data_IF_811653752659
#
_entry.id   IF_811653752659
#
_cell.length_a   1.000
_cell.length_b   1.000
_cell.length_c   1.000
_cell.angle_alpha   90.00
_cell.angle_beta   90.00
_cell.angle_gamma   90.00
#
_symmetry.space_group_name_H-M   'P 1'
#
loop_
_entity.id
_entity.type
_entity.pdbx_description
1 polymer ?
#
# COMPACT_ATOMS: atom_id res chain seq x y z
N UNK A 1 -75.86 -31.65 -20.15
CA UNK A 1 -75.00 -32.40 -20.63
C UNK A 1 -73.97 -31.61 -21.52
N UNK A 2 -72.56 -31.91 -20.84
CA UNK A 2 -71.86 -32.76 -20.39
C UNK A 2 -70.61 -31.95 -19.69
N UNK A 3 -70.20 -32.54 -18.18
CA UNK A 3 -68.86 -32.02 -17.84
C UNK A 3 -67.56 -32.65 -18.31
N UNK A 4 -66.26 -31.73 -18.58
CA UNK A 4 -65.12 -32.44 -17.85
C UNK A 4 -64.33 -31.30 -18.63
N UNK A 5 -63.39 -31.07 -16.92
CA UNK A 5 -61.99 -30.27 -17.66
C UNK A 5 -61.63 -29.06 -18.14
N UNK A 6 -60.73 -28.24 -17.47
CA UNK A 6 -60.21 -27.62 -16.58
C UNK A 6 -58.50 -28.12 -16.88
N UNK A 7 -58.02 -27.20 -16.03
CA UNK A 7 -56.12 -27.15 -15.71
C UNK A 7 -55.66 -27.36 -16.37
N UNK A 8 -55.12 -26.46 -17.61
CA UNK A 8 -54.10 -26.43 -18.25
C UNK A 8 -53.74 -24.60 -18.74
N UNK A 9 -54.30 -23.51 -17.90
CA UNK A 9 -54.02 -22.09 -18.41
C UNK A 9 -53.75 -21.70 -17.16
N UNK A 10 -53.96 -21.79 -15.94
CA UNK A 10 -53.82 -21.22 -15.10
C UNK A 10 -52.32 -21.66 -14.23
N UNK A 11 -51.61 -22.44 -14.77
CA UNK A 11 -50.95 -22.83 -14.14
C UNK A 11 -49.50 -22.30 -14.89
N UNK A 12 -49.40 -21.86 -15.81
CA UNK A 12 -48.40 -21.16 -16.48
C UNK A 12 -47.82 -19.42 -16.21
N UNK A 13 -49.36 -18.89 -15.65
CA UNK A 13 -49.15 -17.78 -15.15
C UNK A 13 -48.77 -17.30 -13.96
N UNK A 14 -48.69 -18.27 -13.11
CA UNK A 14 -48.16 -18.39 -11.69
C UNK A 14 -46.78 -18.35 -11.46
N UNK A 15 -45.80 -19.40 -12.52
CA UNK A 15 -44.73 -19.66 -12.15
C UNK A 15 -43.83 -19.05 -12.60
N UNK A 16 -44.18 -17.87 -13.40
CA UNK A 16 -43.38 -17.10 -14.13
C UNK A 16 -43.46 -15.55 -13.42
N UNK A 17 -44.10 -15.50 -12.24
CA UNK A 17 -44.08 -13.90 -11.85
C UNK A 17 -43.81 -14.56 -10.08
N UNK A 18 -43.70 -15.98 -9.60
CA UNK A 18 -42.66 -16.26 -8.62
C UNK A 18 -41.11 -16.67 -9.15
N UNK A 19 -40.84 -16.84 -10.26
CA UNK A 19 -39.63 -17.02 -10.42
C UNK A 19 -38.56 -15.49 -10.78
N UNK A 20 -39.41 -14.50 -11.28
CA UNK A 20 -38.79 -12.84 -11.29
C UNK A 20 -38.37 -13.05 -9.76
N UNK A 21 -39.35 -13.07 -9.15
CA UNK A 21 -39.10 -12.49 -7.46
C UNK A 21 -38.26 -13.05 -6.54
N UNK A 22 -37.64 -14.22 -7.37
CA UNK A 22 -37.36 -14.94 -6.78
C UNK A 22 -35.13 -15.13 -7.46
N UNK A 23 -35.32 -14.24 -8.33
CA UNK A 23 -33.93 -13.77 -9.41
C UNK A 23 -33.47 -12.17 -8.85
N UNK A 24 -34.42 -11.84 -7.71
CA UNK A 24 -34.29 -10.54 -7.25
C UNK A 24 -34.62 -10.65 -5.78
N UNK A 25 -34.07 -11.44 -4.79
CA UNK A 25 -33.62 -12.22 -3.98
C UNK A 25 -32.44 -13.12 -3.75
N UNK A 26 -31.43 -12.94 -4.37
CA UNK A 26 -30.28 -13.89 -4.80
C UNK A 26 -29.08 -13.12 -5.44
N UNK A 27 -29.27 -11.72 -5.53
CA UNK A 27 -28.22 -11.04 -5.84
C UNK A 27 -27.92 -10.27 -4.50
N UNK A 28 -27.97 -10.46 -3.91
CA UNK A 28 -27.17 -9.93 -2.10
C UNK A 28 -26.27 -10.87 -2.36
N UNK A 29 -25.17 -10.89 -2.96
CA UNK A 29 -23.88 -11.01 -2.67
C UNK A 29 -23.48 -10.34 -1.59
N UNK A 30 -23.13 -10.34 -0.40
CA UNK A 30 -22.30 -10.03 0.61
C UNK A 30 -21.09 -8.95 0.59
N UNK A 31 -21.81 -7.83 0.01
CA UNK A 31 -21.10 -6.77 0.28
C UNK A 31 -21.91 -6.63 1.48
N UNK A 32 -20.91 -6.80 2.48
CA UNK A 32 -21.06 -5.85 3.63
C UNK A 32 -20.80 -4.80 3.26
N UNK A 33 -21.41 -4.04 3.07
CA UNK A 33 -21.37 -2.78 2.75
C UNK A 33 -21.58 -2.27 4.38
N UNK A 34 -20.38 -2.24 5.15
CA UNK A 34 -20.40 -1.64 6.58
C UNK A 34 -20.76 -0.27 6.33
N UNK A 35 -21.94 0.00 7.18
CA UNK A 35 -21.53 1.45 7.45
C UNK A 35 -20.35 2.50 7.63
N UNK A 36 -20.41 3.17 7.12
CA UNK A 36 -19.41 4.21 7.10
C UNK A 36 -19.06 4.25 8.27
N UNK A 37 -18.06 4.87 9.01
CA UNK A 37 -17.56 5.08 10.57
C UNK A 37 -17.83 6.36 10.74
N UNK A 38 -18.95 6.68 12.16
CA UNK A 38 -18.99 7.89 11.95
C UNK A 38 -18.27 8.51 12.30
N UNK A 39 -17.96 10.01 11.86
CA UNK A 39 -17.29 10.93 12.81
C UNK A 39 -17.67 11.44 13.83
N UNK A 40 -16.53 11.73 14.96
CA UNK A 40 -16.98 12.06 16.10
C UNK A 40 -16.56 13.50 16.49
N UNK A 41 -16.03 14.34 15.54
CA UNK A 41 -15.79 15.45 15.86
C UNK A 41 -16.64 16.77 16.44
N UNK A 42 -17.83 16.69 15.75
CA UNK A 42 -18.82 17.87 15.98
C UNK A 42 -19.10 17.54 17.30
N UNK A 43 -18.90 16.80 18.16
CA UNK A 43 -19.55 16.23 19.61
C UNK A 43 -18.05 15.64 20.64
N UNK A 44 -17.21 16.33 20.44
CA UNK A 44 -15.96 16.25 21.07
C UNK A 44 -15.73 17.13 21.62
N UNK A 45 -15.74 16.97 23.03
CA UNK A 45 -14.78 18.11 23.86
C UNK A 45 -13.20 18.01 23.67
N UNK A 46 -12.90 18.79 23.41
CA UNK A 46 -10.76 18.73 23.21
C UNK A 46 -10.37 19.53 24.10
N UNK A 47 -9.30 19.22 24.99
CA UNK A 47 -8.87 20.25 26.12
C UNK A 47 -7.43 20.02 25.93
N UNK A 48 -6.35 21.00 25.68
CA UNK A 48 -5.39 20.72 26.08
C UNK A 48 -3.84 21.53 27.50
N UNK A 49 -3.53 20.60 28.17
CA UNK A 49 -2.84 20.82 29.11
C UNK A 49 -1.20 21.02 29.23
N UNK A 50 -1.08 21.95 29.36
CA UNK A 50 0.72 21.77 28.99
C UNK A 50 0.95 21.85 30.31
N UNK A 51 2.64 22.17 30.29
CA UNK A 51 3.41 21.27 31.45
C UNK A 51 2.85 22.52 32.31
N UNK A 52 3.24 23.38 32.70
CA UNK A 52 2.50 24.36 33.82
C UNK A 52 1.08 24.04 34.38
N UNK A 53 0.44 22.99 33.58
CA UNK A 53 -0.70 22.32 34.47
C UNK A 53 -2.11 23.48 33.87
N UNK A 54 -1.44 24.81 32.66
CA UNK A 54 -2.87 25.36 32.42
C UNK A 54 -3.19 24.45 31.00
N UNK A 55 -4.68 24.46 31.62
CA UNK A 55 -5.85 23.84 30.43
C UNK A 55 -6.35 25.33 29.84
N UNK A 56 -6.39 24.63 28.68
CA UNK A 56 -7.28 25.53 27.38
C UNK A 56 -8.23 24.74 26.55
N UNK A 57 -9.12 24.81 25.99
CA UNK A 57 -9.81 24.18 24.85
C UNK A 57 -9.52 24.65 23.39
N UNK A 58 -9.07 23.55 22.50
CA UNK A 58 -8.30 24.17 21.27
C UNK A 58 -8.92 23.37 20.50
N UNK A 59 -10.19 23.80 19.71
CA UNK A 59 -10.82 23.31 18.14
C UNK A 59 -10.10 23.33 17.24
N UNK A 60 -9.04 24.17 17.28
CA UNK A 60 -8.41 24.09 15.94
C UNK A 60 -8.01 22.65 15.07
N UNK A 61 -7.37 21.59 16.07
CA UNK A 61 -7.19 20.22 15.87
C UNK A 61 -8.36 19.66 15.21
N UNK A 62 -9.39 19.52 15.51
CA UNK A 62 -10.72 19.74 14.50
C UNK A 62 -11.31 19.67 13.82
N UNK A 63 -10.64 20.67 13.05
CA UNK A 63 -11.16 21.78 12.16
C UNK A 63 -11.02 21.16 10.45
N UNK A 64 -10.60 20.06 10.23
CA UNK A 64 -10.43 19.10 9.09
C UNK A 64 -9.11 20.11 8.08
N UNK A 65 -8.17 20.79 8.76
CA UNK A 65 -7.41 21.30 8.12
C UNK A 65 -5.87 21.15 8.81
N UNK A 66 -5.34 20.09 8.23
CA UNK A 66 -3.41 20.37 8.25
C UNK A 66 -2.73 20.88 7.96
N UNK A 67 -3.63 22.23 7.34
CA UNK A 67 -2.65 23.49 7.61
C UNK A 67 -2.86 24.18 8.26
N UNK A 68 -3.72 23.76 9.57
CA UNK A 68 -3.90 24.35 10.85
C UNK A 68 -2.83 23.81 11.82
N UNK A 69 -1.82 24.81 12.82
CA UNK A 69 -0.74 23.95 13.78
C UNK A 69 -1.22 24.65 15.07
N UNK A 70 -0.78 23.14 15.39
CA UNK A 70 -0.92 23.64 17.19
C UNK A 70 1.01 22.75 17.12
N UNK A 71 1.32 24.50 18.04
CA UNK A 71 2.45 23.51 18.72
C UNK A 71 2.51 23.33 20.18
N UNK A 72 3.19 22.01 20.58
CA UNK A 72 2.72 21.28 21.60
C UNK A 72 4.26 20.92 22.58
N UNK A 73 4.60 22.07 23.47
CA UNK A 73 5.91 21.86 24.38
C UNK A 73 6.05 20.26 24.84
N UNK A 74 7.11 19.60 25.22
CA UNK A 74 6.56 18.20 25.79
C UNK A 74 5.96 18.81 27.28
N UNK A 75 5.52 17.55 27.46
CA UNK A 75 4.71 17.05 28.56
C UNK A 75 3.36 17.76 29.09
N UNK A 76 3.18 18.39 27.54
CA UNK A 76 1.91 18.41 27.08
C UNK A 76 0.77 16.92 27.32
N UNK A 77 -0.58 17.32 27.37
CA UNK A 77 -1.06 16.63 27.11
C UNK A 77 -2.80 17.00 26.38
N UNK A 78 -3.35 15.89 25.79
CA UNK A 78 -4.60 16.57 24.97
C UNK A 78 -5.47 15.41 25.66
N UNK A 79 -6.61 16.10 26.15
CA UNK A 79 -7.75 15.02 26.20
C UNK A 79 -8.83 15.30 25.76
N UNK A 80 -9.28 14.25 25.21
CA UNK A 80 -10.09 14.42 24.56
C UNK A 80 -12.00 13.30 25.40
N UNK A 81 -12.96 13.83 24.66
CA UNK A 81 -14.14 13.05 25.28
C UNK A 81 -15.04 13.10 24.51
N UNK A 82 -15.96 12.23 24.57
CA UNK A 82 -17.27 12.11 23.39
C UNK A 82 -18.45 11.35 24.37
N UNK A 83 -19.67 11.16 23.69
CA UNK A 83 -20.85 10.69 24.05
C UNK A 83 -20.85 9.43 23.43
N UNK A 84 -20.63 8.81 22.34
CA UNK A 84 -20.01 7.80 21.77
C UNK A 84 -18.88 7.25 21.72
N UNK A 85 -18.22 5.93 21.78
CA UNK A 85 -17.31 5.47 22.03
C UNK A 85 -16.19 5.78 20.47
N UNK A 86 -14.84 6.35 20.51
CA UNK A 86 -14.18 6.33 19.75
C UNK A 86 -13.52 4.65 19.68
N UNK A 87 -13.40 4.39 18.12
CA UNK A 87 -12.86 3.24 17.85
C UNK A 87 -11.48 3.11 17.19
N UNK A 88 -11.58 4.31 16.28
CA UNK A 88 -10.29 4.57 16.34
C UNK A 88 -9.95 6.64 15.82
N UNK A 89 -8.50 6.70 15.71
CA UNK A 89 -8.18 8.27 15.82
C UNK A 89 -7.27 8.55 14.44
N UNK A 90 -7.20 9.31 13.43
CA UNK A 90 -6.02 9.70 12.58
C UNK A 90 -5.52 10.89 13.04
N UNK A 91 -4.35 10.95 13.10
CA UNK A 91 -3.84 11.78 13.21
C UNK A 91 -3.28 12.44 12.23
N UNK A 92 -2.21 14.08 12.55
CA UNK A 92 -1.39 14.60 11.08
C UNK A 92 -0.42 15.46 12.39
N UNK A 93 0.52 15.10 11.88
CA UNK A 93 1.65 15.85 12.66
C UNK A 93 2.20 16.29 11.43
N UNK A 94 3.39 17.83 11.97
CA UNK A 94 3.86 18.34 10.93
C UNK A 94 4.78 17.78 10.23
N UNK A 95 5.52 17.21 11.32
CA UNK A 95 7.08 16.53 11.53
C UNK A 95 6.71 15.39 11.84
N UNK A 96 7.79 14.06 11.72
CA UNK A 96 8.02 12.73 12.47
C UNK A 96 7.88 13.34 14.08
N UNK A 97 6.74 12.69 14.94
CA UNK A 97 6.66 13.17 16.45
C UNK A 97 7.69 12.07 17.11
N UNK A 98 7.59 11.34 16.82
CA UNK A 98 8.63 10.56 17.72
C UNK A 98 7.61 9.91 18.66
N UNK A 99 8.32 8.79 19.94
CA UNK A 99 7.08 8.34 20.64
C UNK A 99 6.39 8.86 21.43
N UNK A 100 4.63 8.51 21.57
CA UNK A 100 3.86 9.22 21.97
C UNK A 100 3.32 8.25 22.47
N UNK A 101 2.03 8.47 23.81
CA UNK A 101 1.32 7.56 24.45
C UNK A 101 0.06 8.32 24.52
N UNK A 102 -0.85 7.14 24.00
CA UNK A 102 -1.85 6.91 24.11
C UNK A 102 -3.06 6.22 25.31
N UNK A 103 -3.96 7.11 26.04
CA UNK A 103 -4.30 6.12 27.21
C UNK A 103 -5.91 6.89 26.64
N UNK A 104 -6.69 5.08 26.64
CA UNK A 104 -8.18 5.43 26.85
C UNK A 104 -8.87 4.65 28.13
N UNK A 105 -10.04 5.23 28.67
CA UNK A 105 -10.50 5.76 29.37
C UNK A 105 -11.81 4.98 29.56
N UNK A 106 -12.56 4.30 29.77
CA UNK A 106 -13.67 3.68 29.46
C UNK A 106 -14.23 2.86 31.07
N UNK A 107 -15.22 3.85 31.85
CA UNK A 107 -15.42 3.36 33.20
C UNK A 107 -14.34 3.93 34.65
N UNK A 108 -14.32 2.37 34.65
CA UNK A 108 -12.96 2.33 35.63
C UNK A 108 -11.77 1.91 35.30
N UNK A 109 -11.87 1.38 33.76
CA UNK A 109 -10.38 0.74 33.06
C UNK A 109 -9.82 1.75 32.53
N UNK A 110 -8.34 1.42 32.20
CA UNK A 110 -7.56 2.65 31.46
C UNK A 110 -6.81 1.96 30.81
N UNK A 111 -6.34 2.18 29.38
CA UNK A 111 -5.40 1.18 28.45
C UNK A 111 -4.45 2.33 27.95
N UNK A 112 -3.13 1.91 28.09
CA UNK A 112 -2.12 2.37 27.31
C UNK A 112 -1.71 1.97 26.36
N UNK A 113 -1.13 2.92 25.18
CA UNK A 113 -0.57 2.31 23.51
C UNK A 113 0.58 2.96 23.77
N UNK A 114 1.23 2.58 23.10
CA UNK A 114 2.62 3.43 22.85
C UNK A 114 2.96 3.85 21.13
N UNK A 115 2.78 4.72 20.75
CA UNK A 115 2.61 5.11 19.09
C UNK A 115 4.00 5.77 18.61
N UNK A 116 3.67 6.12 17.27
CA UNK A 116 4.76 7.18 16.84
C UNK A 116 5.89 6.31 16.49
N UNK A 117 6.00 5.31 16.83
CA UNK A 117 7.36 3.86 16.39
C UNK A 117 7.73 4.50 15.12
N UNK A 118 6.73 4.34 13.97
CA UNK A 118 7.28 4.57 12.64
C UNK A 118 7.95 5.90 12.49
N UNK A 119 7.68 7.19 13.15
CA UNK A 119 7.58 7.86 12.78
C UNK A 119 6.94 8.60 11.66
N UNK A 120 5.41 8.09 11.50
CA UNK A 120 4.58 8.11 10.37
C UNK A 120 3.99 9.80 10.68
N UNK A 121 3.85 10.97 9.67
CA UNK A 121 2.99 12.04 10.09
C UNK A 121 1.56 12.13 9.90
N UNK A 122 1.27 11.02 9.11
CA UNK A 122 -0.04 10.14 9.14
C UNK A 122 -0.22 9.01 9.41
N UNK A 123 -0.76 9.12 10.67
CA UNK A 123 -0.66 7.72 11.77
C UNK A 123 -2.18 7.65 11.77
N UNK A 124 -3.03 6.88 11.71
CA UNK A 124 -4.40 5.69 11.98
C UNK A 124 -3.98 4.82 13.31
N UNK A 125 -4.39 5.20 13.93
CA UNK A 125 -4.57 4.47 15.82
C UNK A 125 -5.97 3.71 16.03
N UNK A 126 -6.15 2.29 15.42
CA UNK A 126 -6.82 1.90 16.04
C UNK A 126 -7.14 0.99 17.56
N UNK A 127 -8.39 1.32 18.07
CA UNK A 127 -8.42 1.62 19.14
C UNK A 127 -9.29 -0.21 20.04
N UNK A 128 -8.26 -1.36 20.50
CA UNK A 128 -8.47 -2.40 20.83
C UNK A 128 -9.65 -2.48 21.15
N UNK A 129 -10.07 -1.27 22.56
CA UNK A 129 -10.67 -1.22 23.68
C UNK A 129 -11.56 0.45 23.19
N UNK A 130 -12.51 -0.03 22.71
CA UNK A 130 -12.96 1.69 22.62
C UNK A 130 -13.66 2.65 23.44
N UNK A 131 -13.46 3.77 23.66
CA UNK A 131 -13.53 4.42 24.87
C UNK A 131 -14.60 5.76 24.59
N UNK A 132 -14.90 5.96 25.79
CA UNK A 132 -16.04 7.51 25.64
C UNK A 132 -14.27 9.01 25.81
N UNK A 133 -13.07 8.65 26.69
CA UNK A 133 -12.48 9.35 26.82
C UNK A 133 -11.15 8.89 26.19
N UNK A 134 -10.02 9.32 25.69
CA UNK A 134 -8.65 9.68 25.36
C UNK A 134 -8.20 10.84 26.16
N UNK A 135 -6.80 10.53 26.53
CA UNK A 135 -5.92 11.52 26.81
C UNK A 135 -4.09 11.15 25.84
N UNK A 136 -3.68 12.50 25.02
CA UNK A 136 -2.42 11.97 24.19
C UNK A 136 -1.49 12.57 24.73
N UNK A 137 -0.90 11.88 25.58
CA UNK A 137 0.43 12.19 26.22
C UNK A 137 1.89 12.56 25.05
N UNK A 138 2.08 13.50 24.99
CA UNK A 138 3.09 14.25 24.02
C UNK A 138 4.52 13.93 24.42
N UNK A 139 5.21 13.52 23.05
CA UNK A 139 6.76 12.68 23.59
C UNK A 139 7.54 14.11 24.69
N UNK A 140 8.89 13.70 25.01
CA UNK A 140 9.63 14.27 25.96
C UNK A 140 10.22 15.39 25.01
N UNK A 141 9.67 15.64 23.85
CA UNK A 141 10.11 16.64 22.90
C UNK A 141 9.34 17.56 22.49
N UNK A 142 9.32 18.59 21.97
CA UNK A 142 8.29 19.56 21.46
C UNK A 142 7.80 19.08 20.05
N UNK A 143 6.59 19.44 19.59
CA UNK A 143 6.35 18.44 18.97
C UNK A 143 5.10 19.58 17.80
N UNK A 144 4.38 19.31 17.05
CA UNK A 144 3.83 19.93 16.06
C UNK A 144 2.90 19.27 15.81
N UNK A 145 1.28 19.10 16.18
CA UNK A 145 0.44 18.31 16.03
C UNK A 145 -0.84 19.32 15.36
N UNK A 146 -0.92 18.69 13.68
CA UNK A 146 -1.76 19.74 12.41
C UNK A 146 -3.67 19.43 12.92
N UNK A 147 -3.77 18.54 13.26
CA UNK A 147 -5.09 17.80 12.69
C UNK A 147 -5.52 16.14 13.70
N UNK A 148 -6.60 16.21 14.25
CA UNK A 148 -6.86 14.57 14.89
C UNK A 148 -8.42 14.62 14.58
N UNK A 149 -8.37 13.54 13.62
CA UNK A 149 -9.56 12.76 13.15
C UNK A 149 -10.09 11.52 14.11
N UNK A 150 -11.73 11.78 14.43
CA UNK A 150 -12.33 10.59 15.44
C UNK A 150 -13.26 9.72 15.06
N UNK A 151 -13.09 8.12 14.64
CA UNK A 151 -14.06 7.58 14.41
C UNK A 151 -14.74 6.55 15.29
N UNK A 152 -15.89 6.51 14.95
CA UNK A 152 -16.55 5.43 15.85
C UNK A 152 -16.36 3.91 15.28
N UNK A 153 -17.53 3.34 14.91
CA UNK A 153 -17.67 1.82 14.91
C UNK A 153 -17.82 1.77 13.08
N UNK A 154 -17.12 1.57 12.04
CA UNK A 154 -17.91 1.32 11.06
C UNK A 154 -16.52 1.11 10.14
N UNK A 155 -16.81 1.36 8.61
CA UNK A 155 -15.82 1.36 7.20
C UNK A 155 -15.30 2.76 7.63
N UNK A 156 -13.53 2.95 7.83
CA UNK A 156 -13.13 4.20 7.13
C UNK A 156 -13.26 4.94 5.89
N UNK A 157 -14.03 6.40 5.84
CA UNK A 157 -13.31 6.81 4.56
C UNK A 157 -12.41 6.50 3.63
N UNK A 158 -12.34 6.69 2.54
CA UNK A 158 -10.95 6.19 1.46
C UNK A 158 -9.86 7.66 2.10
N UNK A 159 -10.51 8.49 2.53
CA UNK A 159 -9.50 9.61 3.01
C UNK A 159 -8.39 9.20 4.56
N UNK A 160 -9.10 8.45 5.06
CA UNK A 160 -7.99 8.09 6.12
C UNK A 160 -6.88 7.09 5.72
N UNK A 161 -5.69 7.92 5.87
CA UNK A 161 -4.33 6.74 5.64
C UNK A 161 -4.35 5.73 6.72
N UNK A 162 -4.41 4.20 6.30
CA UNK A 162 -4.01 3.43 7.24
C UNK A 162 -2.94 2.73 5.96
N UNK A 163 -1.54 3.30 6.62
CA UNK A 163 -0.64 2.66 6.07
C UNK A 163 0.33 1.31 6.73
N UNK A 164 0.76 1.00 5.84
CA UNK A 164 1.68 -0.56 6.32
C UNK A 164 2.88 -0.08 6.17
N UNK A 165 3.45 -0.57 6.97
CA UNK A 165 5.39 -0.28 7.22
C UNK A 165 5.73 -0.45 5.60
N UNK A 166 7.19 0.21 5.66
CA UNK A 166 7.76 0.07 4.16
C UNK A 166 7.92 -1.45 4.17
N UNK A 167 8.13 -2.08 2.76
CA UNK A 167 7.96 -3.57 2.80
C UNK A 167 9.33 -3.97 2.96
N UNK A 168 9.26 -5.51 3.41
CA UNK A 168 10.71 -6.13 3.61
C UNK A 168 10.94 -6.45 2.39
N UNK A 169 10.65 -6.57 1.40
CA UNK A 169 11.28 -6.79 0.15
C UNK A 169 10.18 -6.22 -0.97
N UNK A 170 10.54 -5.98 -2.21
CA UNK A 170 9.49 -5.08 -3.45
C UNK A 170 10.12 -5.88 -4.42
N UNK A 171 8.70 -5.79 -5.36
CA UNK A 171 9.01 -6.37 -6.83
C UNK A 171 9.34 -4.79 -7.87
N UNK A 172 9.67 -3.86 -7.08
CA UNK A 172 9.71 -3.03 -7.65
C UNK A 172 9.69 -1.64 -6.98
N UNK A 173 11.26 -0.91 -7.19
CA UNK A 173 11.40 0.40 -6.32
C UNK A 173 10.86 1.69 -7.11
N UNK A 174 10.60 2.34 -6.69
CA UNK A 174 10.59 3.80 -7.46
C UNK A 174 11.98 5.02 -6.71
N UNK A 175 12.17 5.67 -7.17
CA UNK A 175 13.26 6.58 -6.46
C UNK A 175 13.01 7.81 -7.06
N UNK A 176 12.19 8.97 -6.36
CA UNK A 176 12.42 9.75 -7.08
C UNK A 176 12.99 10.68 -6.09
N UNK A 177 12.71 12.26 -6.50
CA UNK A 177 14.60 12.93 -5.66
C UNK A 177 13.16 13.80 -5.15
N UNK A 178 12.35 14.25 -5.34
CA UNK A 178 11.41 15.56 -4.17
C UNK A 178 9.73 15.19 -4.84
N UNK A 179 9.55 15.59 -3.49
CA UNK A 179 7.87 15.14 -3.67
C UNK A 179 7.07 15.91 -5.05
N UNK A 180 6.62 15.09 -5.77
CA UNK A 180 6.16 15.42 -6.94
C UNK A 180 6.24 14.74 -7.76
N UNK A 181 7.68 14.43 -8.20
CA UNK A 181 8.29 13.79 -9.27
C UNK A 181 7.78 12.02 -9.64
N UNK A 182 7.10 11.49 -8.63
CA UNK A 182 6.71 10.61 -8.77
C UNK A 182 5.58 10.53 -10.00
N UNK A 183 5.16 11.50 -9.92
CA UNK A 183 3.58 11.70 -10.90
C UNK A 183 4.44 11.83 -12.46
N UNK A 184 4.73 13.20 -11.95
CA UNK A 184 5.73 13.71 -12.93
C UNK A 184 6.05 13.28 -14.06
N UNK A 185 7.21 12.84 -13.70
CA UNK A 185 7.82 11.65 -14.23
C UNK A 185 7.83 10.34 -14.61
N UNK A 186 7.72 9.47 -12.96
CA UNK A 186 6.81 8.03 -13.62
C UNK A 186 5.71 7.49 -13.65
N UNK A 187 4.59 8.87 -13.67
CA UNK A 187 3.31 8.86 -14.41
C UNK A 187 2.39 7.42 -13.82
N UNK A 188 2.08 6.50 -14.85
CA UNK A 188 0.79 5.82 -14.54
C UNK A 188 1.49 4.66 -13.86
N UNK A 189 3.03 4.78 -13.85
CA UNK A 189 3.98 3.05 -13.05
C UNK A 189 3.01 2.88 -11.45
N UNK A 190 2.97 3.68 -10.80
CA UNK A 190 2.14 3.42 -9.24
C UNK A 190 0.71 2.57 -9.57
N UNK A 191 0.14 3.82 -9.65
CA UNK A 191 -1.22 2.78 -10.14
C UNK A 191 -1.66 2.11 -11.10
N UNK A 192 -0.75 1.56 -11.71
CA UNK A 192 -0.79 0.52 -12.38
C UNK A 192 -0.30 -0.90 -11.81
N UNK A 193 1.35 -0.72 -11.65
CA UNK A 193 1.31 -1.90 -10.97
C UNK A 193 1.31 -2.25 -9.25
N UNK A 194 1.28 -1.32 -8.63
CA UNK A 194 0.68 -1.30 -6.60
C UNK A 194 -0.91 -1.34 -7.32
N UNK A 195 -0.89 -0.39 -7.60
CA UNK A 195 -3.12 -0.26 -7.56
C UNK A 195 -3.72 -1.16 -8.26
N UNK A 196 -3.55 -1.33 -9.61
CA UNK A 196 -4.59 -2.09 -10.15
C UNK A 196 -3.55 -3.88 -10.08
N UNK A 197 -2.92 -4.18 -10.53
CA UNK A 197 -1.72 -5.03 -10.34
C UNK A 197 -1.16 -5.82 -9.03
N UNK A 198 -1.60 -4.93 -7.78
CA UNK A 198 -1.04 -5.62 -6.43
C UNK A 198 0.37 -5.96 -6.06
N UNK A 199 1.54 -4.94 -7.29
CA UNK A 199 2.80 -5.38 -6.74
C UNK A 199 3.08 -5.01 -5.67
N UNK A 200 4.25 -5.40 -4.99
CA UNK A 200 4.91 -4.41 -3.68
C UNK A 200 5.77 -3.38 -4.47
N UNK A 201 4.96 -2.39 -4.52
CA UNK A 201 5.83 -0.75 -5.26
C UNK A 201 6.45 -0.28 -3.92
N UNK A 202 7.78 -0.24 -3.65
CA UNK A 202 8.83 0.86 -2.83
C UNK A 202 8.68 1.97 -3.11
N UNK A 203 8.17 2.91 -2.61
CA UNK A 203 8.92 4.54 -3.09
C UNK A 203 9.90 5.48 -1.70
N UNK A 204 10.74 5.25 -2.62
CA UNK A 204 11.94 5.81 -1.85
C UNK A 204 12.62 7.51 -2.01
N UNK A 205 12.50 8.15 -1.82
CA UNK A 205 12.58 9.82 -1.55
C UNK A 205 14.04 9.69 -1.37
N UNK A 206 15.08 10.38 -2.57
CA UNK A 206 15.92 11.05 -2.28
C UNK A 206 16.43 12.11 -1.08
N UNK A 207 15.25 13.14 -1.29
CA UNK A 207 15.39 14.22 -0.60
C UNK A 207 14.12 14.23 0.36
N UNK A 208 14.45 14.58 2.00
CA UNK A 208 13.30 15.16 2.62
C UNK A 208 12.90 16.72 2.30
N UNK A 209 11.37 16.81 2.85
CA UNK A 209 10.86 18.29 3.15
C UNK A 209 10.58 18.79 4.09
N UNK A 210 11.24 17.90 5.17
CA UNK A 210 11.26 18.99 6.51
C UNK A 210 10.78 20.20 6.44
N UNK A 211 11.57 20.90 5.74
CA UNK A 211 11.92 22.31 5.83
C UNK A 211 10.66 23.24 5.35
N UNK A 212 9.97 22.12 4.40
CA UNK A 212 8.53 22.69 3.98
C UNK A 212 7.62 21.58 4.12
N UNK A 213 6.85 21.29 5.23
CA UNK A 213 6.42 20.27 6.30
C UNK A 213 4.99 20.55 5.57
N UNK A 214 4.48 21.19 4.20
CA UNK A 214 3.32 21.24 3.76
C UNK A 214 3.72 20.07 2.53
N UNK A 215 4.81 20.15 1.91
CA UNK A 215 5.31 19.07 0.92
C UNK A 215 5.10 17.84 0.97
N UNK A 216 5.35 17.15 2.05
CA UNK A 216 4.97 15.45 2.86
C UNK A 216 4.13 15.12 3.02
N UNK A 217 2.96 16.03 3.43
CA UNK A 217 1.47 15.82 3.42
C UNK A 217 0.95 15.82 1.98
N UNK A 218 1.52 16.83 0.91
CA UNK A 218 0.85 16.78 -0.37
C UNK A 218 1.13 15.26 -0.87
N UNK A 219 2.35 15.04 -0.77
CA UNK A 219 2.99 13.72 -1.01
C UNK A 219 2.60 12.60 -0.47
N UNK A 220 1.91 12.42 0.70
CA UNK A 220 1.46 11.04 1.42
C UNK A 220 -0.09 10.72 0.64
N UNK A 221 -0.92 12.12 0.40
CA UNK A 221 -1.99 12.10 -0.42
C UNK A 221 -2.07 11.75 -1.76
N UNK A 222 -0.92 12.02 -2.40
CA UNK A 222 -0.80 11.90 -3.76
C UNK A 222 -0.34 10.24 -3.37
N UNK A 223 0.08 9.78 -3.31
CA UNK A 223 0.91 8.63 -3.23
C UNK A 223 -0.59 7.16 -2.94
N UNK A 224 -1.49 7.74 -1.68
CA UNK A 224 -2.46 6.71 -0.84
C UNK A 224 -3.56 7.25 -2.36
N UNK A 225 -3.17 8.49 -2.91
CA UNK A 225 -4.57 8.37 -4.17
C UNK A 225 -4.35 7.48 -5.28
N UNK A 226 -3.41 7.16 -5.43
CA UNK A 226 -3.19 6.22 -6.52
C UNK A 226 -2.55 4.57 -6.00
N UNK A 227 -3.21 4.60 -5.19
CA UNK A 227 -3.14 2.77 -4.41
C UNK A 227 -1.57 2.50 -3.97
N UNK A 228 -0.79 3.27 -3.56
CA UNK A 228 0.04 3.11 -2.64
C UNK A 228 -0.21 3.18 -1.27
N UNK A 229 0.25 1.80 -0.39
CA UNK A 229 -0.45 1.43 0.93
C UNK A 229 1.03 1.13 1.77
N UNK A 230 2.17 1.01 1.42
CA UNK A 230 3.24 1.17 1.79
C UNK A 230 4.03 2.50 2.46
N UNK A 231 4.58 2.97 3.60
CA UNK A 231 5.00 4.15 3.76
C UNK A 231 5.85 4.22 3.05
N UNK A 232 6.65 5.52 2.27
CA UNK A 232 7.58 5.94 1.36
C UNK A 232 8.93 6.16 2.59
N UNK A 233 9.68 5.59 2.01
CA UNK A 233 11.25 5.73 2.74
C UNK A 233 11.13 7.36 2.33
N UNK A 234 12.30 7.89 3.09
CA UNK A 234 12.14 9.58 2.80
C UNK A 234 14.07 9.52 3.24
N UNK A 235 15.18 10.01 2.28
CA UNK A 235 16.19 10.13 2.67
C UNK A 235 16.73 11.14 3.66
N UNK A 236 17.73 10.96 4.57
CA UNK A 236 17.86 11.96 5.45
C UNK A 236 18.24 13.40 4.48
N UNK A 237 18.48 13.77 3.37
CA UNK A 237 19.29 14.62 2.78
C UNK A 237 17.66 15.78 2.56
N UNK A 238 18.01 16.98 3.05
CA UNK A 238 17.38 18.28 3.04
C UNK A 238 17.21 18.36 1.32
N UNK A 239 16.14 19.26 0.78
CA UNK A 239 15.55 19.28 -0.70
C UNK A 239 16.36 20.90 -0.66
N UNK A 240 17.58 20.98 -1.90
CA UNK A 240 18.39 21.84 -2.44
C UNK A 240 17.98 21.97 -3.51
N UNK A 241 18.22 23.46 -4.12
CA UNK A 241 18.58 23.23 -5.58
C UNK A 241 19.52 23.29 -5.75
N UNK A 242 19.71 22.58 -7.59
CA UNK A 242 20.52 22.83 -8.28
C UNK A 242 20.55 22.71 -9.58
N UNK A 243 21.87 23.22 -10.62
CA UNK A 243 21.20 23.36 -11.85
C UNK A 243 22.49 22.32 -12.74
N UNK A 244 23.08 21.72 -11.78
CA UNK A 244 24.32 20.95 -12.20
C UNK A 244 24.49 19.69 -11.42
N UNK A 245 25.41 18.56 -11.87
CA UNK A 245 25.49 17.43 -11.38
C UNK A 245 26.36 17.81 -10.02
N UNK A 246 27.69 18.39 -10.87
CA UNK A 246 29.10 19.12 -10.16
C UNK A 246 28.70 19.45 -8.87
N UNK A 247 27.92 20.24 -8.69
CA UNK A 247 27.71 21.42 -7.89
C UNK A 247 26.26 20.55 -7.15
N UNK A 248 25.35 19.66 -7.51
CA UNK A 248 25.03 18.75 -6.53
C UNK A 248 25.63 17.58 -5.89
N UNK A 249 26.96 17.33 -6.14
CA UNK A 249 27.45 16.65 -5.22
C UNK A 249 28.68 17.04 -3.95
N UNK A 250 28.56 18.63 -4.61
CA UNK A 250 28.76 19.13 -3.16
C UNK A 250 27.88 19.83 -1.71
N UNK A 251 26.25 19.20 -2.06
CA UNK A 251 25.29 19.64 -1.21
C UNK A 251 25.52 18.63 -0.43
N UNK A 252 25.70 17.28 -0.11
CA UNK A 252 25.13 16.58 0.34
C UNK A 252 26.71 15.58 0.49
N UNK A 253 26.69 14.70 1.90
CA UNK A 253 27.72 13.48 1.84
C UNK A 253 27.85 12.34 1.36
N UNK A 254 28.83 12.62 0.24
CA UNK A 254 28.75 11.60 -1.57
C UNK A 254 28.25 10.26 -0.49
N UNK A 255 29.37 10.05 0.40
CA UNK A 255 29.26 8.41 0.45
C UNK A 255 27.89 7.98 1.35
N UNK A 256 27.67 8.97 2.14
CA UNK A 256 26.16 8.69 2.73
C UNK A 256 24.87 8.47 1.26
N UNK A 257 24.98 9.43 0.21
CA UNK A 257 24.11 8.95 -0.72
C UNK A 257 24.44 7.90 -1.22
N UNK A 258 25.57 7.38 -1.64
CA UNK A 258 25.96 6.06 -2.32
C UNK A 258 24.87 5.02 -0.97
N UNK A 259 25.67 5.03 0.67
CA UNK A 259 25.42 4.60 1.30
C UNK A 259 23.39 4.12 1.31
N UNK A 260 22.64 5.09 1.15
CA UNK A 260 21.41 5.10 1.05
C UNK A 260 21.07 3.92 -0.13
N UNK A 261 21.42 4.41 -1.13
CA UNK A 261 20.63 4.05 -2.33
C UNK A 261 21.28 2.17 -1.99
N UNK A 262 22.77 1.73 -2.11
CA UNK A 262 23.05 0.75 -1.99
C UNK A 262 21.87 -0.22 -0.68
N UNK A 263 21.81 0.56 0.63
CA UNK A 263 20.54 0.12 1.03
C UNK A 263 19.95 -0.49 0.80
N UNK A 264 18.54 0.61 0.40
CA UNK A 264 17.73 0.17 -0.97
C UNK A 264 17.52 -1.30 -1.54
N UNK A 265 18.60 -0.66 -2.33
CA UNK A 265 19.24 -1.74 -3.37
C UNK A 265 18.43 -3.43 -2.62
N UNK A 266 19.40 -3.45 -1.95
CA UNK A 266 20.25 -4.51 -1.18
C UNK A 266 18.72 -5.05 0.18
N UNK A 267 18.15 -4.42 1.01
CA UNK A 267 16.97 -4.45 1.61
C UNK A 267 16.04 -4.82 1.02
N UNK A 268 15.26 -3.83 0.25
CA UNK A 268 13.67 -4.47 -0.76
C UNK A 268 14.33 -5.41 -1.72
N UNK A 269 15.19 -5.50 -2.17
CA UNK A 269 15.79 -6.59 -3.21
C UNK A 269 14.84 -6.75 -4.47
N UNK A 270 14.96 -4.91 -5.16
CA UNK A 270 13.83 -4.76 -5.97
C UNK A 270 14.09 -5.67 -7.12
N UNK A 271 13.40 -5.91 -8.25
CA UNK A 271 12.86 -6.60 -9.43
C UNK A 271 13.56 -5.74 -10.78
N UNK A 272 12.63 -4.52 -10.02
CA UNK A 272 12.42 -3.58 -10.76
C UNK A 272 12.95 -2.14 -10.46
N UNK A 273 13.97 -1.54 -10.72
CA UNK A 273 13.97 0.65 -10.47
C UNK A 273 13.74 1.07 -11.06
N UNK A 274 13.44 2.35 -10.99
CA UNK A 274 12.77 3.25 -11.67
C UNK A 274 13.49 4.51 -10.76
N UNK A 275 14.42 5.00 -11.90
CA UNK A 275 14.89 6.25 -11.85
C UNK A 275 14.74 7.52 -13.06
N UNK A 276 14.91 8.23 -12.17
CA UNK A 276 15.08 9.79 -13.04
C UNK A 276 16.09 9.93 -14.44
N UNK A 277 15.67 10.75 -15.66
CA UNK A 277 16.74 11.02 -16.50
C UNK A 277 17.96 11.62 -16.13
N UNK A 278 19.07 10.82 -16.92
CA UNK A 278 20.46 11.33 -16.61
C UNK A 278 20.42 13.28 -16.35
N UNK A 279 20.33 13.40 -17.76
CA UNK A 279 20.12 15.19 -17.98
C UNK A 279 19.02 15.65 -16.77
N UNK A 280 18.89 15.20 -15.85
CA UNK A 280 18.05 15.63 -14.72
C UNK A 280 16.91 16.29 -14.94
N UNK A 281 15.54 15.66 -15.70
CA UNK A 281 14.71 15.85 -16.29
C UNK A 281 14.78 17.24 -16.96
N UNK A 282 14.18 18.45 -16.62
CA UNK A 282 14.45 19.80 -16.82
C UNK A 282 15.77 20.46 -16.49
N UNK A 283 16.87 19.70 -16.22
CA UNK A 283 18.52 19.94 -16.31
C UNK A 283 18.60 20.50 -14.62
N UNK A 284 17.84 19.59 -13.51
CA UNK A 284 17.93 19.75 -11.90
C UNK A 284 19.11 18.72 -11.42
N UNK A 285 20.02 19.38 -11.29
CA UNK A 285 21.62 18.97 -10.85
C UNK A 285 21.33 17.57 -9.57
N UNK A 286 20.12 18.07 -8.46
CA UNK A 286 20.20 16.99 -7.64
C UNK A 286 19.16 15.71 -8.20
N UNK A 287 18.26 15.75 -9.46
CA UNK A 287 17.56 14.62 -10.37
C UNK A 287 18.92 14.22 -10.74
N UNK A 288 19.99 14.35 -11.20
CA UNK A 288 21.10 13.86 -12.29
C UNK A 288 21.87 13.19 -11.03
N UNK A 289 21.74 13.81 -9.50
CA UNK A 289 22.88 12.97 -8.64
C UNK A 289 22.19 11.86 -8.35
N UNK A 290 20.65 12.18 -8.23
CA UNK A 290 19.73 10.30 -7.63
C UNK A 290 20.38 9.64 -9.21
N UNK A 291 20.08 10.04 -10.43
CA UNK A 291 19.94 8.79 -11.46
C UNK A 291 21.78 8.44 -11.33
N UNK A 292 22.45 9.73 -11.51
CA UNK A 292 24.28 8.97 -11.13
C UNK A 292 24.15 7.82 -10.43
N UNK A 293 23.97 8.17 -8.84
CA UNK A 293 23.97 7.61 -8.08
C UNK A 293 23.46 6.05 -8.11
N UNK A 294 22.38 5.95 -8.55
CA UNK A 294 21.65 5.38 -8.99
C UNK A 294 22.27 4.01 -9.53
N UNK A 295 22.99 4.52 -10.94
CA UNK A 295 23.94 4.04 -11.85
C UNK A 295 24.75 2.82 -11.35
N UNK A 296 25.85 3.67 -10.30
CA UNK A 296 26.52 2.98 -9.53
C UNK A 296 26.09 1.83 -8.79
N UNK A 297 25.18 2.16 -7.96
CA UNK A 297 24.99 1.22 -6.81
C UNK A 297 24.59 -0.03 -7.25
N UNK A 298 24.12 -0.02 -8.52
CA UNK A 298 23.87 -1.18 -9.06
C UNK A 298 24.70 -1.81 -8.96
N UNK A 299 25.99 -1.87 -8.98
CA UNK A 299 26.75 -2.61 -9.00
C UNK A 299 27.35 -2.85 -7.89
N UNK A 300 27.43 -1.46 -6.74
CA UNK A 300 28.01 -1.73 -5.30
C UNK A 300 26.97 -2.38 -4.47
N UNK A 301 25.56 -3.01 -4.81
CA UNK A 301 25.18 -3.57 -4.43
C UNK A 301 25.17 -4.85 -4.26
N UNK A 302 25.70 -5.55 -5.15
CA UNK A 302 25.99 -7.05 -5.45
C UNK A 302 27.49 -7.79 -5.06
N UNK A 303 28.26 -5.92 -4.52
CA UNK A 303 29.64 -5.75 -4.49
C UNK A 303 29.82 -6.54 -3.32
N UNK A 304 30.32 -8.04 -2.53
CA UNK A 304 30.38 -7.99 -0.67
C UNK A 304 31.46 -7.56 -0.19
N UNK A 305 32.10 -6.61 -0.80
CA UNK A 305 33.26 -5.95 -0.04
C UNK A 305 33.11 -4.42 0.13
N UNK A 306 31.65 -4.11 -0.40
CA UNK A 306 31.37 -2.56 -0.50
C UNK A 306 30.54 -2.57 0.65
N UNK A 307 30.81 -1.78 1.91
CA UNK A 307 29.89 -2.10 2.96
C UNK A 307 29.69 -3.06 4.03
N UNK A 308 30.59 -3.68 4.46
CA UNK A 308 30.10 -4.83 4.82
C UNK A 308 29.38 -5.01 5.78
N UNK A 309 29.09 -4.03 6.97
CA UNK A 309 27.61 -3.78 7.71
C UNK A 309 26.25 -4.12 6.95
N UNK A 310 26.36 -3.15 5.58
CA UNK A 310 25.52 -3.69 5.05
C UNK A 310 25.09 -5.33 4.71
N UNK A 311 26.32 -5.76 4.18
CA UNK A 311 26.05 -7.11 3.79
C UNK A 311 25.99 -7.61 4.46
N UNK A 312 26.42 -8.06 6.13
CA UNK A 312 25.66 -8.59 7.36
C UNK A 312 24.61 -8.36 7.46
N UNK A 313 23.66 -7.10 7.42
CA UNK A 313 22.64 -7.14 7.57
C UNK A 313 22.03 -7.78 6.53
N UNK A 314 21.62 -7.09 5.10
CA UNK A 314 20.52 -7.42 4.18
C UNK A 314 21.44 -8.49 3.12
N UNK A 315 22.42 -8.69 3.24
CA UNK A 315 22.95 -9.88 1.88
C UNK A 315 23.43 -8.55 0.83
N UNK A 316 24.42 -8.89 0.10
CA UNK A 316 24.58 -8.64 -1.68
C UNK A 316 23.24 -8.82 -2.57
N UNK A 317 22.72 -7.93 -3.58
CA UNK A 317 21.66 -8.04 -4.51
C UNK A 317 21.76 -7.61 -5.77
N UNK A 318 21.81 -8.38 -6.63
CA UNK A 318 21.52 -7.85 -8.55
C UNK A 318 20.29 -7.80 -8.68
N UNK A 319 20.23 -6.35 -8.89
CA UNK A 319 19.05 -5.98 -9.49
C UNK A 319 18.66 -7.16 -11.07
N UNK A 320 17.06 -7.13 -11.32
CA UNK A 320 16.92 -8.12 -12.25
C UNK A 320 17.03 -6.27 -13.79
N UNK A 321 16.34 -5.28 -13.80
CA UNK A 321 16.12 -4.38 -14.35
C UNK A 321 16.17 -3.08 -13.85
N UNK A 322 16.72 -2.50 -14.40
CA UNK A 322 16.79 -0.97 -14.29
C UNK A 322 16.25 0.14 -15.14
N UNK A 323 15.08 0.86 -15.34
CA UNK A 323 14.64 2.00 -15.88
C UNK A 323 15.11 3.14 -15.76
N UNK A 324 15.40 4.11 -16.58
CA UNK A 324 15.21 5.87 -16.36
C UNK A 324 14.44 6.08 -17.20
N UNK A 325 14.10 7.43 -16.72
CA UNK A 325 13.23 8.16 -17.50
C UNK A 325 13.90 8.91 -18.67
N UNK A 326 13.10 8.69 -19.78
CA UNK A 326 13.61 9.46 -21.09
C UNK A 326 15.52 8.41 -21.43
N UNK A 327 16.02 7.49 -21.35
CA UNK A 327 17.33 6.85 -21.22
C UNK A 327 16.76 6.62 -22.85
N UNK A 328 18.07 6.77 -23.81
CA UNK A 328 17.73 6.32 -24.88
C UNK A 328 17.99 5.34 -25.39
N UNK A 329 18.62 4.49 -24.62
CA UNK A 329 19.06 2.75 -24.62
C UNK A 329 17.75 2.01 -24.03
N UNK A 330 17.19 1.01 -24.98
CA UNK A 330 15.81 0.36 -25.00
C UNK A 330 15.27 0.83 -24.72
N UNK A 331 15.02 1.93 -25.32
CA UNK A 331 13.96 2.69 -25.28
C UNK A 331 12.35 1.93 -25.25
N UNK A 332 11.57 2.11 -24.48
CA UNK A 332 10.55 1.71 -23.97
C UNK A 332 9.06 2.82 -23.89
N UNK A 333 8.18 2.78 -24.62
CA UNK A 333 6.83 3.70 -24.08
C UNK A 333 5.65 3.56 -23.93
N UNK A 334 5.27 3.36 -22.35
CA UNK A 334 4.62 2.34 -21.42
C UNK A 334 3.12 3.10 -22.28
N UNK A 335 1.82 2.30 -22.00
CA UNK A 335 0.67 2.94 -22.21
C UNK A 335 -0.24 3.29 -21.18
N UNK A 336 -0.13 4.31 -20.62
CA UNK A 336 -0.82 4.86 -19.46
C UNK A 336 -2.26 4.96 -19.71
N UNK A 337 -2.92 4.27 -20.86
CA UNK A 337 -4.35 5.17 -20.94
C UNK A 337 -5.11 3.78 -20.78
N UNK A 338 -4.50 2.51 -20.43
CA UNK A 338 -5.31 1.62 -20.20
C UNK A 338 -5.95 1.90 -19.00
N UNK A 339 -7.38 1.07 -19.30
CA UNK A 339 -8.50 1.93 -18.09
C UNK A 339 -8.17 0.81 -16.62
N UNK A 340 -8.04 1.10 -15.65
CA UNK A 340 -7.68 0.16 -14.39
C UNK A 340 -9.17 -0.47 -13.59
N UNK A 341 -9.31 -1.48 -13.57
CA UNK A 341 -10.78 -1.89 -12.96
C UNK A 341 -10.95 -1.18 -11.05
N UNK A 342 -9.58 -1.38 -10.76
CA UNK A 342 -9.66 -0.88 -9.37
C UNK A 342 -9.97 0.59 -9.16
N UNK A 343 -9.50 1.33 -10.04
CA UNK A 343 -9.84 2.63 -10.25
C UNK A 343 -10.94 2.88 -10.74
N UNK A 344 -12.31 2.02 -11.15
CA UNK A 344 -13.03 2.26 -11.16
C UNK A 344 -13.49 2.65 -12.85
N UNK A 345 -12.56 2.31 -13.90
CA UNK A 345 -11.98 2.74 -15.12
C UNK A 345 -11.13 3.44 -15.52
N UNK A 346 -10.68 4.30 -14.33
CA UNK A 346 -9.76 5.47 -14.61
C UNK A 346 -8.76 4.96 -15.31
N UNK A 347 -7.65 5.70 -16.07
CA UNK A 347 -6.80 4.94 -16.57
C UNK A 347 -5.43 5.53 -16.15
N UNK A 348 -4.40 4.73 -15.98
CA UNK A 348 -3.05 4.98 -15.17
C UNK A 348 -2.47 6.41 -15.12
N UNK A 349 -2.99 7.33 -16.42
CA UNK A 349 -2.58 8.38 -16.76
C UNK A 349 -3.33 9.68 -16.13
N UNK A 350 -4.63 9.24 -15.79
CA UNK A 350 -5.69 9.78 -15.40
C UNK A 350 -5.65 9.80 -13.31
N UNK A 351 -5.08 8.43 -13.18
CA UNK A 351 -4.61 8.66 -11.89
C UNK A 351 -3.29 8.78 -11.47
N UNK A 352 -2.24 9.10 -12.22
CA UNK A 352 -0.95 9.87 -12.37
C UNK A 352 -1.75 11.32 -12.03
N UNK A 353 -2.11 11.99 -12.79
CA UNK A 353 -3.42 13.35 -12.47
C UNK A 353 -3.90 13.48 -11.41
N UNK A 354 -4.49 12.36 -10.92
CA UNK A 354 -4.94 12.92 -9.74
C UNK A 354 -3.79 12.47 -8.10
N UNK A 355 -3.24 12.30 -8.39
CA UNK A 355 -2.01 12.17 -7.62
C UNK A 355 -1.61 13.29 -7.32
N UNK A 356 -1.11 14.23 -8.43
CA UNK A 356 -0.22 15.41 -8.89
C UNK A 356 -1.35 16.35 -8.25
N UNK A 357 -2.38 16.10 -8.34
CA UNK A 357 -3.55 16.88 -8.19
C UNK A 357 -3.44 17.15 -6.45
N UNK A 358 -3.16 16.46 -5.42
CA UNK A 358 -2.65 16.24 -4.31
C UNK A 358 -1.06 17.77 -3.75
N UNK A 359 -0.34 17.92 -5.35
CA UNK A 359 0.56 18.67 -4.98
C UNK A 359 0.07 20.26 -5.25
N UNK A 360 -0.90 20.38 -4.09
CA UNK A 360 -1.33 22.05 -4.26
C UNK A 360 0.02 22.85 -4.57
N UNK A 361 0.61 22.97 -3.99
CA UNK A 361 1.98 23.75 -4.16
C UNK A 361 2.77 23.79 -5.42
N UNK A 362 2.54 23.19 -5.83
CA UNK A 362 3.63 22.85 -6.81
C UNK A 362 2.78 22.90 -8.61
N UNK A 363 1.76 22.98 -8.33
CA UNK A 363 0.48 22.86 -9.55
C UNK A 363 0.57 23.99 -10.41
N UNK A 364 1.06 25.40 -9.59
CA UNK A 364 1.45 26.56 -10.76
C UNK A 364 2.57 26.16 -11.95
N UNK A 365 3.08 25.55 -11.50
CA UNK A 365 4.58 25.06 -12.63
C UNK A 365 4.50 24.01 -12.90
N UNK A 366 3.89 22.90 -12.80
CA UNK A 366 4.07 21.66 -13.19
C UNK A 366 2.98 21.04 -13.45
N UNK A 367 3.08 19.57 -14.29
CA UNK A 367 1.42 19.10 -15.00
C UNK A 367 2.86 17.94 -15.20
N UNK A 368 1.36 16.63 -14.80
CA UNK A 368 1.60 15.46 -15.55
C UNK A 368 1.54 15.59 -16.93
N UNK A 369 2.44 14.46 -17.90
CA UNK A 369 2.23 15.06 -19.25
C UNK A 369 3.17 13.58 -20.34
N UNK A 370 2.08 13.46 -21.30
CA UNK A 370 2.26 11.94 -21.69
C UNK A 370 2.86 13.09 -23.25
N UNK A 371 3.60 13.80 -23.29
CA UNK A 371 3.85 14.36 -24.33
C UNK A 371 4.93 15.68 -24.55
N UNK A 372 6.25 15.49 -24.98
CA UNK A 372 6.88 16.70 -25.14
C UNK A 372 8.16 15.63 -24.82
N UNK A 373 8.91 17.05 -24.07
CA UNK A 373 10.27 16.46 -23.82
C UNK A 373 10.30 16.29 -21.94
N UNK A 374 9.06 15.68 -21.18
CA UNK A 374 8.72 15.06 -20.10
C UNK A 374 7.85 14.08 -20.02
N UNK A 375 7.67 13.46 -21.48
CA UNK A 375 6.75 12.54 -21.26
C UNK A 375 6.98 11.62 -20.14
N UNK A 376 5.77 11.06 -19.75
CA UNK A 376 6.16 10.74 -18.51
C UNK A 376 5.55 9.24 -18.73
N UNK A 377 6.04 8.58 -19.89
CA UNK A 377 5.22 7.47 -20.36
C UNK A 377 7.12 6.59 -21.39
N UNK A 378 8.13 7.60 -21.15
CA UNK A 378 9.19 7.45 -22.36
C UNK A 378 10.47 6.69 -21.13
N UNK A 379 10.43 5.90 -21.10
CA UNK A 379 11.57 5.32 -20.44
C UNK A 379 12.35 4.52 -21.08
N UNK A 380 13.92 4.08 -21.13
CA UNK A 380 14.83 3.33 -21.72
C UNK A 380 15.44 2.13 -20.40
N UNK A 381 15.88 1.40 -20.94
CA UNK A 381 16.13 0.09 -20.05
C UNK A 381 18.13 0.82 -20.14
N UNK A 382 17.94 0.99 -18.96
CA UNK A 382 19.98 1.33 -18.61
C UNK A 382 20.67 -0.27 -18.12
N UNK A 383 20.00 -1.12 -17.59
CA UNK A 383 20.55 -2.16 -16.76
C UNK A 383 19.35 -3.41 -16.96
N UNK A 384 19.92 -4.69 -17.69
CA UNK A 384 19.38 -5.91 -17.29
C UNK A 384 20.41 -6.71 -16.79
N UNK A 385 20.17 -7.91 -15.82
CA UNK A 385 20.32 -9.26 -15.58
C UNK A 385 19.98 -10.23 -16.48
N UNK A 386 18.31 -10.07 -17.17
CA UNK A 386 17.54 -11.22 -17.15
C UNK A 386 17.03 -10.58 -19.11
N UNK A 387 17.93 -10.07 -19.32
CA UNK A 387 18.03 -9.84 -21.40
C UNK A 387 17.11 -8.44 -21.64
N UNK A 388 17.41 -8.25 -22.88
CA UNK A 388 16.88 -6.77 -23.69
C UNK A 388 15.29 -7.03 -23.39
N UNK A 389 14.70 -6.02 -23.53
CA UNK A 389 12.75 -5.93 -23.78
C UNK A 389 12.76 -6.24 -25.55
N UNK A 390 11.10 -6.98 -25.42
CA UNK A 390 10.96 -7.64 -26.90
C UNK A 390 10.23 -6.28 -27.37
N UNK A 391 11.17 -6.14 -28.56
CA UNK A 391 9.67 -4.99 -29.46
C UNK A 391 8.42 -5.25 -29.88
N UNK A 392 8.34 -6.52 -29.85
CA UNK A 392 7.07 -6.89 -30.27
C UNK A 392 6.28 -7.05 -29.36
N UNK A 393 6.04 -6.83 -27.92
CA UNK A 393 5.43 -7.30 -26.64
C UNK A 393 4.79 -5.87 -26.78
N UNK A 394 3.78 -5.94 -25.74
CA UNK A 394 3.40 -4.55 -25.55
C UNK A 394 4.51 -4.36 -24.02
N UNK A 395 4.50 -3.02 -23.73
CA UNK A 395 5.80 -2.30 -23.11
C UNK A 395 5.31 -2.90 -21.58
N UNK A 396 6.47 -3.47 -21.19
CA UNK A 396 5.60 -3.62 -19.56
C UNK A 396 7.62 -4.07 -18.77
N UNK A 397 7.84 -3.20 -17.67
CA UNK A 397 8.75 -3.22 -17.02
C UNK A 397 9.50 -4.64 -16.50
N UNK A 398 8.41 -5.72 -16.36
CA UNK A 398 8.73 -6.70 -15.86
C UNK A 398 9.11 -7.93 -16.99
N UNK A 399 8.87 -7.63 -18.48
CA UNK A 399 9.09 -8.32 -19.55
C UNK A 399 10.44 -9.21 -18.47
N UNK A 400 10.40 -10.61 -19.20
CA UNK A 400 11.70 -11.56 -19.11
C UNK A 400 12.05 -11.79 -17.33
N UNK A 401 11.22 -11.32 -16.52
CA UNK A 401 10.90 -11.68 -15.23
C UNK A 401 9.65 -12.52 -14.88
N UNK A 402 10.29 -14.14 -14.68
CA UNK A 402 9.37 -14.85 -14.72
C UNK A 402 9.16 -15.40 -12.94
N UNK A 403 10.71 -15.66 -12.23
CA UNK A 403 10.88 -15.66 -11.09
C UNK A 403 10.93 -13.86 -10.16
N UNK A 404 10.51 -13.59 -8.55
CA UNK A 404 10.86 -13.14 -7.66
C UNK A 404 11.55 -13.31 -6.51
N UNK A 405 12.27 -12.56 -6.11
CA UNK A 405 13.16 -12.49 -4.77
C UNK A 405 12.60 -12.93 -3.70
N UNK A 406 11.10 -13.12 -4.09
CA UNK A 406 10.40 -13.85 -2.65
C UNK A 406 9.78 -15.27 -3.15
N UNK A 407 10.35 -15.36 -4.26
CA UNK A 407 9.37 -16.82 -4.53
C UNK A 407 9.60 -17.95 -3.65
N UNK A 408 8.86 -18.91 -3.32
CA UNK A 408 9.25 -19.83 -2.60
C UNK A 408 9.73 -20.96 -3.30
N UNK A 409 11.25 -20.92 -3.48
CA UNK A 409 11.95 -22.10 -4.30
C UNK A 409 11.67 -23.52 -3.81
N UNK A 410 10.81 -24.48 -4.65
CA UNK A 410 10.87 -25.48 -3.71
C UNK A 410 12.07 -26.13 -3.68
N UNK A 411 12.07 -26.50 -2.38
CA UNK A 411 13.67 -27.49 -2.17
C UNK A 411 14.06 -28.52 -3.34
N UNK A 412 14.65 -28.25 -3.67
CA UNK A 412 15.45 -29.56 -4.86
C UNK A 412 15.30 -31.29 -3.71
N UNK A 413 14.78 -31.64 -4.13
CA UNK A 413 14.72 -33.25 -3.50
C UNK A 413 15.76 -33.86 -4.42
N UNK A 414 17.07 -33.42 -3.54
CA UNK A 414 18.49 -34.39 -4.25
C UNK A 414 18.04 -35.87 -4.15
N UNK A 415 17.50 -36.14 -5.34
CA UNK A 415 17.66 -37.47 -5.57
C UNK A 415 18.90 -38.44 -5.44
N UNK A 416 18.66 -38.73 -4.56
CA UNK A 416 20.07 -40.14 -4.25
C UNK A 416 19.61 -40.97 -5.23
N UNK A 417 20.06 -40.92 -6.13
CA UNK A 417 20.10 -42.52 -7.10
C UNK A 417 21.24 -43.16 -6.64
N UNK A 418 20.76 -44.11 -5.94
CA UNK A 418 21.70 -45.42 -6.81
C UNK A 418 22.49 -46.50 -5.40
N UNK A 419 21.46 -46.92 -4.58
CA UNK A 419 22.73 -48.92 -4.56
C UNK A 419 22.20 -49.57 -3.51
N UNK A 420 20.87 -50.08 -3.50
CA UNK A 420 20.72 -51.31 -3.01
C UNK A 420 20.13 -51.20 -1.18
N UNK A 421 18.94 -51.95 -0.87
CA UNK A 421 18.86 -52.08 0.48
C UNK A 421 19.39 -53.35 0.91
N UNK A 422 19.54 -53.50 2.92
CA UNK A 422 20.01 -54.07 3.55
C UNK A 422 18.54 -55.06 3.62
N UNK A 423 18.37 -56.48 3.79
CA UNK A 423 17.42 -57.19 4.75
C UNK A 423 17.52 -56.89 6.01
N UNK A 424 15.92 -56.94 6.30
CA UNK A 424 15.53 -56.66 7.31
C UNK A 424 15.39 -58.42 8.17
N UNK A 425 15.76 -58.49 9.30
CA UNK A 425 14.97 -59.39 10.37
C UNK A 425 15.16 -58.81 11.56
N UNK A 426 13.54 -58.30 12.13
CA UNK A 426 12.59 -58.95 13.56
C UNK A 426 12.40 -57.92 14.29
N UNK A 427 11.05 -57.83 14.37
CA UNK A 427 10.54 -58.08 15.95
C UNK A 427 10.70 -56.67 16.64
N UNK A 428 9.27 -55.77 16.79
CA UNK A 428 8.53 -55.67 17.61
C UNK A 428 8.97 -54.40 19.14
N UNK A 429 8.26 -53.70 19.33
CA UNK A 429 7.65 -52.81 20.07
C UNK A 429 6.46 -51.96 19.79
N UNK A 430 5.79 -51.85 20.97
CA UNK A 430 4.45 -51.54 20.35
C UNK A 430 4.50 -49.67 21.30
N UNK A 431 3.27 -48.51 20.44
CA UNK A 431 2.07 -48.03 20.78
C UNK A 431 2.27 -47.21 22.35
N UNK A 432 2.05 -45.52 21.82
CA UNK A 432 0.40 -45.28 21.80
C UNK A 432 0.33 -44.15 20.97
N UNK A 433 -0.77 -44.41 20.33
CA UNK A 433 -1.69 -43.49 19.95
C UNK A 433 -2.46 -42.78 20.48
N UNK A 434 -2.51 -41.30 20.25
CA UNK A 434 -3.48 -40.12 20.35
C UNK A 434 -3.20 -38.86 19.64
N UNK A 435 -4.94 -39.16 19.07
CA UNK A 435 -5.82 -37.65 18.59
C UNK A 435 -5.46 -36.80 17.77
N UNK A 436 -5.76 -37.92 16.63
CA UNK A 436 -6.64 -36.84 15.39
C UNK A 436 -7.83 -35.96 15.69
N UNK A 437 -7.47 -35.15 15.97
CA UNK A 437 -8.65 -33.79 15.82
C UNK A 437 -9.27 -33.45 14.26
N UNK A 438 -9.61 -33.82 13.48
CA UNK A 438 -10.45 -33.32 12.35
C UNK A 438 -10.68 -31.77 12.26
N UNK A 439 -9.90 -30.98 11.26
CA UNK A 439 -10.68 -29.49 11.14
C UNK A 439 -12.13 -30.09 10.55
N UNK A 440 -12.94 -29.15 11.47
CA UNK A 440 -14.51 -29.42 10.75
C UNK A 440 -14.69 -28.58 9.36
N UNK A 441 -15.14 -29.73 8.60
CA UNK A 441 -15.50 -29.01 7.23
C UNK A 441 -16.80 -28.17 7.43
N UNK A 442 -16.79 -26.87 6.80
CA UNK A 442 -17.99 -26.15 7.35
C UNK A 442 -19.36 -26.83 6.67
N UNK A 443 -20.44 -26.73 7.30
CA UNK A 443 -21.80 -26.87 7.33
C UNK A 443 -22.14 -26.28 6.03
N UNK A 444 -21.47 -25.42 5.13
CA UNK A 444 -21.89 -24.45 3.65
C UNK A 444 -21.54 -25.66 2.51
N UNK A 445 -20.65 -26.59 2.87
CA UNK A 445 -20.23 -27.72 2.12
C UNK A 445 -21.07 -28.81 1.70
N UNK A 446 -22.00 -29.19 2.92
CA UNK A 446 -22.88 -30.20 3.18
C UNK A 446 -24.21 -29.77 2.57
N UNK A 447 -24.48 -28.27 2.66
CA UNK A 447 -25.70 -27.51 2.27
C UNK A 447 -25.67 -27.37 0.27
N UNK A 448 -24.84 -27.09 -0.17
CA UNK A 448 -24.48 -27.09 -1.61
C UNK A 448 -24.74 -28.67 -2.08
N UNK A 449 -23.90 -29.85 -1.15
CA UNK A 449 -24.25 -30.69 -2.24
C UNK A 449 -25.97 -31.41 -1.74
N UNK A 450 -26.55 -30.70 -0.90
CA UNK A 450 -27.99 -31.57 -0.86
C UNK A 450 -28.88 -30.79 -1.42
N UNK A 451 -28.18 -29.22 -2.16
CA UNK A 451 -29.16 -28.29 -2.96
C UNK A 451 -29.16 -29.08 -4.42
N UNK A 452 -27.63 -29.28 -4.77
CA UNK A 452 -27.44 -29.98 -6.23
C UNK A 452 -27.99 -31.84 -5.95
N UNK A 453 -27.99 -31.80 -5.17
CA UNK A 453 -28.87 -33.21 -5.32
C UNK A 453 -30.60 -33.47 -5.71
N UNK A 454 -31.12 -32.31 -5.02
CA UNK A 454 -32.55 -31.83 -5.16
C UNK A 454 -33.07 -31.54 -6.61
N UNK A 455 -31.86 -30.31 -7.26
CA UNK A 455 -31.59 -29.99 -8.25
C UNK A 455 -31.82 -31.19 -9.33
N UNK A 456 -31.13 -31.90 -9.42
CA UNK A 456 -31.05 -33.14 -10.15
C UNK A 456 -32.14 -34.07 -10.05
N UNK A 457 -32.69 -34.58 -8.87
CA UNK A 457 -34.19 -35.10 -8.71
C UNK A 457 -35.12 -34.56 -9.65
N UNK A 458 -35.26 -33.13 -9.41
CA UNK A 458 -35.97 -32.60 -10.04
C UNK A 458 -36.01 -32.91 -11.59
N UNK A 459 -35.04 -32.51 -11.92
CA UNK A 459 -34.67 -32.55 -13.67
C UNK A 459 -35.03 -34.05 -14.27
N UNK A 460 -34.90 -35.12 -13.52
CA UNK A 460 -34.96 -36.43 -13.49
C UNK A 460 -36.36 -36.51 -13.42
N UNK A 461 -37.24 -35.97 -12.79
CA UNK A 461 -38.62 -36.58 -12.17
C UNK A 461 -39.42 -35.70 -13.27
N UNK A 462 -38.92 -34.22 -14.03
CA UNK A 462 -39.44 -33.91 -15.19
C UNK A 462 -39.42 -34.35 -16.56
N UNK A 463 -38.08 -35.28 -16.74
CA UNK A 463 -38.38 -35.38 -17.62
C UNK A 463 -39.20 -37.25 -18.08
N UNK A 464 -39.25 -37.47 -16.76
CA UNK A 464 -40.05 -38.57 -16.48
C UNK A 464 -41.94 -38.30 -16.91
N UNK A 465 -42.44 -37.44 -17.13
CA UNK A 465 -43.63 -36.83 -17.03
C UNK A 465 -43.83 -36.11 -19.06
N UNK A 466 -43.25 -36.31 -19.37
CA UNK A 466 -43.59 -36.50 -20.68
C UNK A 466 -42.85 -37.08 -21.54
N UNK A 467 -42.83 -38.42 -20.84
CA UNK A 467 -43.41 -40.07 -21.62
C UNK A 467 -44.31 -40.75 -21.03
N UNK A 468 -45.60 -40.29 -20.79
CA UNK A 468 -47.01 -41.33 -21.04
C UNK A 468 -47.82 -40.38 -20.90
#
# INVERSE_FOLDING_TARGET
MDRSRDKSRIVRHVFATCLFMSLWGLSALLCHAGTEAAGLHAFAEISVTGPTGTTYNDMQLLDDRYTTKLELPKGTEITIRTQEKIHGLYLIWDKPPGHWALQAQEGSRTSMYLQGKNGWIHEYVALDEPSSAIVLVMPDTDVVLCEIELYGQGTLPDSVQVWDPPHEDADMLLLPTHADDEHLFFGGTMPYYAGELDYKVQVAYLTNHWAEPYRPHELLNGLWAVGIRSYPIFGEFPDYYSDNLEHAKTLYDLDQVFAYQVELLRRFQPEVVVGHDTGGEYGHGVHMLNAWVLQQAVSLAADETYLPDQVAEWGTFEVSKVYLHLYPEGAVLMDWNIPLENFGGRTAFEMAEAGFAQHLSQQKWFSVRTEGVHDCRAFGLYYTAVGDDSLEASPDFFQNIDTFSDDVIPEEIVSEDGGTPPEDPGESAAVPKSFLHEPGGSLAMILTGILACIFVVFLLWGRNRNRR
#
